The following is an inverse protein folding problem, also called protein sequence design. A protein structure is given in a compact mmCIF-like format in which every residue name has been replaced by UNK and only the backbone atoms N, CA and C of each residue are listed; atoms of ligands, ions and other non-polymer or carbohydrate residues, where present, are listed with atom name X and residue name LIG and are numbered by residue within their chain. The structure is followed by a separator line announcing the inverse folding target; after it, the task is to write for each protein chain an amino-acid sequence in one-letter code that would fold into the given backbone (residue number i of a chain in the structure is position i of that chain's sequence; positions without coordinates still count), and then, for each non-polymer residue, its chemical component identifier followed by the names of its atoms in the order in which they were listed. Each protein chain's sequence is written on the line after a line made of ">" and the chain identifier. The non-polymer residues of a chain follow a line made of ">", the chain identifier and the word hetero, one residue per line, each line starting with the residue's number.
data_IF_136356765508
#
_entry.id   IF_136356765508
#
_cell.length_a   1.000
_cell.length_b   1.000
_cell.length_c   1.000
_cell.angle_alpha   90.00
_cell.angle_beta   90.00
_cell.angle_gamma   90.00
#
_symmetry.space_group_name_H-M   'P 1'
#
loop_
_entity.id
_entity.type
_entity.pdbx_description
1 polymer ?
#
# COMPACT_ATOMS: atom_id res chain seq x y z
N UNK A 1 4.02 -14.42 13.38
CA UNK A 1 4.75 -14.18 14.85
C UNK A 1 5.53 -14.93 15.65
N UNK A 2 6.80 -14.32 15.82
CA UNK A 2 8.03 -15.19 16.91
C UNK A 2 6.91 -15.01 17.70
N UNK A 3 7.64 -16.18 18.32
CA UNK A 3 6.85 -17.09 20.08
C UNK A 3 7.11 -15.77 21.08
N UNK A 4 6.97 -14.55 21.09
CA UNK A 4 7.23 -14.00 22.24
C UNK A 4 6.57 -14.28 23.10
N UNK A 5 6.97 -14.33 24.54
CA UNK A 5 6.36 -14.77 25.92
C UNK A 5 5.51 -13.75 26.76
N UNK A 6 4.39 -14.05 27.14
CA UNK A 6 3.97 -12.51 27.94
C UNK A 6 4.76 -11.82 28.72
N UNK A 7 5.78 -12.26 29.22
CA UNK A 7 6.98 -11.45 30.10
C UNK A 7 7.46 -10.84 28.68
N UNK A 8 8.32 -11.12 27.60
CA UNK A 8 9.18 -10.66 27.04
C UNK A 8 7.72 -8.93 25.92
N UNK A 9 7.06 -9.59 26.16
CA UNK A 9 5.77 -8.42 25.29
C UNK A 9 5.85 -7.55 26.83
N UNK A 10 5.85 -7.85 27.70
CA UNK A 10 5.56 -6.99 28.65
C UNK A 10 7.42 -6.08 28.97
N UNK A 11 7.61 -6.27 29.09
CA UNK A 11 9.59 -5.91 28.54
C UNK A 11 9.68 -5.31 27.67
N UNK A 12 9.14 -5.56 26.27
CA UNK A 12 8.99 -4.48 25.29
C UNK A 12 8.01 -3.46 25.27
N UNK A 13 7.40 -3.72 25.60
CA UNK A 13 6.55 -2.06 26.23
C UNK A 13 6.72 -1.14 27.45
N UNK A 14 7.86 -1.67 27.82
CA UNK A 14 8.00 -1.34 29.55
C UNK A 14 8.97 -0.09 28.97
N UNK A 15 9.61 -0.31 27.50
CA UNK A 15 10.64 0.21 27.04
C UNK A 15 10.09 2.10 26.26
N UNK A 16 8.44 2.17 26.12
CA UNK A 16 7.79 2.91 25.83
C UNK A 16 6.62 3.25 26.63
N UNK A 17 6.07 2.99 27.08
CA UNK A 17 5.12 3.14 28.26
C UNK A 17 5.11 2.92 29.63
N UNK A 18 5.51 3.99 30.45
CA UNK A 18 5.93 3.82 32.09
C UNK A 18 4.86 3.51 32.95
N UNK A 19 4.91 2.66 33.95
CA UNK A 19 3.54 1.61 34.36
C UNK A 19 2.55 1.69 34.08
N UNK A 20 1.28 1.57 34.16
CA UNK A 20 0.70 0.47 33.64
C UNK A 20 0.72 -1.18 33.47
N UNK A 21 1.13 -1.46 34.49
CA UNK A 21 1.65 -3.38 34.44
C UNK A 21 0.31 -4.00 34.31
N UNK A 22 -0.74 -3.55 34.97
CA UNK A 22 -2.34 -4.26 34.94
C UNK A 22 -2.37 -4.10 33.55
N UNK A 23 -2.54 -3.38 32.59
CA UNK A 23 -2.86 -3.24 31.07
C UNK A 23 -2.04 -4.03 30.18
N UNK A 24 -0.53 -3.88 30.52
CA UNK A 24 0.55 -4.28 29.83
C UNK A 24 0.27 -5.86 29.83
N UNK A 25 0.22 -6.28 31.21
CA UNK A 25 -0.23 -7.78 31.46
C UNK A 25 -1.39 -8.58 30.66
N UNK A 26 -2.60 -7.63 30.66
CA UNK A 26 -3.54 -7.84 29.86
C UNK A 26 -3.29 -8.29 28.50
N UNK A 27 -2.69 -7.13 27.45
CA UNK A 27 -2.21 -7.48 26.63
C UNK A 27 -1.46 -8.03 25.93
N UNK A 28 -0.41 -8.48 26.78
CA UNK A 28 0.51 -9.47 26.38
C UNK A 28 -0.07 -11.13 26.49
N UNK A 29 -1.34 -11.33 27.56
CA UNK A 29 -2.01 -12.18 27.65
C UNK A 29 -2.82 -12.84 26.50
N UNK A 30 -3.18 -11.35 25.75
CA UNK A 30 -4.67 -11.43 25.14
C UNK A 30 -3.80 -11.72 23.42
N UNK A 31 -2.62 -10.88 23.27
CA UNK A 31 -1.79 -11.36 22.25
C UNK A 31 -0.96 -12.95 22.32
N UNK A 32 -0.93 -13.27 23.38
CA UNK A 32 -0.23 -15.06 23.44
C UNK A 32 -1.70 -15.49 23.19
N UNK A 33 -2.25 -15.39 23.79
CA UNK A 33 -3.62 -15.93 23.17
C UNK A 33 -3.59 -16.60 22.10
N UNK A 34 -3.54 -15.17 21.08
CA UNK A 34 -3.85 -15.73 19.40
C UNK A 34 -3.19 -16.34 19.39
N UNK A 35 -1.23 -16.20 19.12
CA UNK A 35 -0.35 -17.11 19.22
C UNK A 35 -1.10 -18.55 19.43
N UNK A 36 -1.49 -18.79 20.93
CA UNK A 36 -1.95 -20.58 21.40
C UNK A 36 -3.32 -20.83 20.22
N UNK A 37 -4.12 -19.71 19.79
CA UNK A 37 -4.79 -20.45 19.00
C UNK A 37 -4.64 -20.79 17.66
N UNK A 38 -3.39 -20.12 17.10
CA UNK A 38 -3.07 -20.30 15.67
C UNK A 38 -2.17 -21.86 16.01
N UNK A 39 -2.19 -22.54 16.47
CA UNK A 39 -1.17 -23.92 16.98
C UNK A 39 -2.29 -24.63 17.10
N UNK A 40 -3.75 -24.48 17.51
CA UNK A 40 -4.64 -25.33 17.66
C UNK A 40 -4.97 -26.19 16.59
N UNK A 41 -5.66 -27.01 16.49
CA UNK A 41 -6.11 -27.99 15.21
C UNK A 41 -7.33 -27.07 14.60
N UNK A 42 -7.56 -27.24 13.46
CA UNK A 42 -8.44 -26.05 12.69
C UNK A 42 -10.13 -26.10 13.20
N UNK A 43 -10.32 -27.53 13.29
CA UNK A 43 -11.86 -27.43 14.01
C UNK A 43 -12.23 -27.09 15.30
N UNK A 44 -10.78 -26.59 15.85
CA UNK A 44 -10.90 -26.38 17.93
C UNK A 44 -10.64 -24.48 17.36
N UNK A 45 -10.34 -24.39 16.33
CA UNK A 45 -9.87 -22.72 16.12
C UNK A 45 -11.30 -21.41 16.07
N UNK A 46 -11.88 -22.41 15.90
CA UNK A 46 -13.57 -22.01 15.58
C UNK A 46 -13.92 -21.49 17.10
N UNK A 47 -13.87 -22.23 17.61
CA UNK A 47 -14.48 -22.36 19.41
C UNK A 47 -14.00 -21.36 19.98
N UNK A 48 -12.54 -20.74 20.00
CA UNK A 48 -11.79 -20.34 20.54
C UNK A 48 -11.69 -18.42 20.17
N UNK A 49 -12.77 -18.23 20.46
CA UNK A 49 -13.13 -16.95 20.41
C UNK A 49 -12.03 -15.55 20.98
N UNK A 50 -11.31 -14.71 20.48
CA UNK A 50 -10.31 -13.67 21.21
C UNK A 50 -10.94 -12.89 21.88
N UNK A 51 -9.88 -12.71 23.45
CA UNK A 51 -9.93 -12.31 24.27
C UNK A 51 -10.08 -10.52 24.16
N UNK A 52 -10.78 -10.28 23.84
CA UNK A 52 -11.09 -8.55 23.95
C UNK A 52 -10.68 -8.20 25.31
N UNK A 53 -10.50 -6.85 25.26
CA UNK A 53 -9.72 -5.70 26.46
C UNK A 53 -10.59 -4.80 26.34
N UNK A 54 -11.29 -4.08 27.71
CA UNK A 54 -11.67 -3.21 27.53
C UNK A 54 -10.44 -2.62 28.80
N UNK A 55 -10.15 -1.41 28.14
CA UNK A 55 -9.39 -0.11 29.15
C UNK A 55 -9.71 0.90 29.40
N UNK A 56 -9.82 0.64 31.41
CA UNK A 56 -10.45 2.29 31.87
C UNK A 56 -9.73 2.75 32.53
N UNK A 57 -9.56 4.04 32.41
CA UNK A 57 -9.04 4.80 33.13
C UNK A 57 -9.23 6.35 32.30
N UNK A 58 -8.10 7.58 33.10
CA UNK A 58 -8.46 9.07 32.23
C UNK A 58 -7.76 9.04 31.13
N UNK A 59 -7.91 10.10 30.69
CA UNK A 59 -7.30 9.94 29.33
C UNK A 59 -5.83 10.49 29.92
N UNK A 60 -4.65 10.11 28.93
CA UNK A 60 -3.43 10.81 28.68
C UNK A 60 -2.62 10.05 29.48
N UNK A 61 -3.13 8.82 29.84
CA UNK A 61 -2.60 7.44 30.79
C UNK A 61 -1.70 6.49 30.41
N UNK A 62 -1.88 6.44 28.72
CA UNK A 62 -0.87 5.66 27.82
C UNK A 62 -2.08 5.10 27.46
N UNK A 63 -3.20 4.80 27.20
CA UNK A 63 -4.03 3.17 26.52
C UNK A 63 -4.05 3.39 25.43
N UNK A 64 -4.21 4.35 24.75
CA UNK A 64 -4.04 3.97 23.11
C UNK A 64 -2.62 3.77 22.59
N UNK A 65 -1.67 4.35 23.24
CA UNK A 65 -0.01 3.99 23.10
C UNK A 65 0.56 2.57 23.51
N UNK A 66 -0.29 2.22 24.34
CA UNK A 66 -0.34 0.75 24.84
C UNK A 66 -0.53 -0.35 23.64
N UNK A 67 -2.30 0.09 22.83
CA UNK A 67 -2.71 -0.39 21.75
C UNK A 67 -1.38 -0.72 20.73
N UNK A 68 -1.13 0.86 20.13
CA UNK A 68 -0.52 1.01 19.08
C UNK A 68 1.19 0.51 19.36
N UNK A 69 1.82 0.06 20.47
CA UNK A 69 2.60 -0.54 20.60
C UNK A 69 2.46 -1.93 20.39
N UNK A 70 1.52 -2.73 20.69
CA UNK A 70 1.55 -4.04 21.11
C UNK A 70 1.43 -4.51 19.33
N UNK A 71 0.36 -3.20 18.69
CA UNK A 71 0.37 -3.56 17.16
C UNK A 71 1.34 -3.70 16.49
N UNK A 72 2.20 -2.60 16.31
CA UNK A 72 3.65 -2.82 16.30
C UNK A 72 4.80 -3.76 16.43
N UNK A 73 4.49 -4.27 17.47
CA UNK A 73 5.27 -5.44 18.32
C UNK A 73 5.35 -6.60 17.60
N UNK A 74 3.50 -7.07 16.95
CA UNK A 74 3.07 -8.00 17.04
C UNK A 74 2.78 -8.15 15.24
N UNK A 75 3.45 -6.96 14.70
CA UNK A 75 3.31 -6.51 12.94
C UNK A 75 2.03 -7.11 12.57
N UNK A 76 0.92 -6.43 13.33
CA UNK A 76 -0.74 -6.65 13.36
C UNK A 76 -1.00 -5.46 12.18
N UNK A 77 -1.94 -5.42 11.96
CA UNK A 77 -2.52 -4.23 11.10
C UNK A 77 -3.55 -3.57 12.71
N UNK A 78 -3.69 -2.22 12.14
CA UNK A 78 -4.14 -1.27 13.28
C UNK A 78 -4.76 0.01 12.59
N UNK A 79 -6.07 -0.31 13.33
CA UNK A 79 -6.98 1.27 13.40
C UNK A 79 -7.27 1.67 14.59
N UNK A 80 -7.53 3.22 14.49
CA UNK A 80 -7.77 3.78 15.71
C UNK A 80 -9.34 4.35 15.36
N UNK A 81 -10.49 3.57 16.16
CA UNK A 81 -11.82 4.92 15.46
C UNK A 81 -12.08 5.11 16.66
N UNK A 82 -13.01 6.48 16.72
CA UNK A 82 -13.53 7.22 17.53
C UNK A 82 -14.86 6.58 18.32
N UNK A 83 -15.48 5.84 19.00
CA UNK A 83 -17.29 5.34 19.12
C UNK A 83 -18.16 6.37 18.76
N UNK A 84 -17.81 7.84 19.06
CA UNK A 84 -19.01 8.65 18.65
C UNK A 84 -19.06 9.14 17.43
N UNK A 85 -18.09 8.78 16.43
CA UNK A 85 -18.15 8.83 14.99
C UNK A 85 -19.75 8.19 14.26
N UNK A 86 -20.05 7.15 15.30
CA UNK A 86 -20.93 6.00 14.79
C UNK A 86 -22.18 6.92 15.28
N UNK A 87 -22.04 7.27 16.39
CA UNK A 87 -23.67 8.07 17.02
C UNK A 87 -23.84 9.23 16.81
N UNK A 88 -23.48 10.34 16.20
CA UNK A 88 -23.59 11.56 15.93
C UNK A 88 -24.61 11.77 14.79
N UNK A 89 -26.13 12.14 15.27
CA UNK A 89 -26.85 12.59 14.15
C UNK A 89 -26.70 13.20 12.99
N UNK A 90 -26.03 13.53 12.29
CA UNK A 90 -26.21 14.21 10.94
C UNK A 90 -25.92 13.17 9.83
N UNK A 91 -26.77 13.13 8.80
CA UNK A 91 -26.66 12.82 6.98
C UNK A 91 -25.63 11.62 6.28
N UNK A 92 -26.14 10.60 6.18
CA UNK A 92 -25.35 9.40 6.05
C UNK A 92 -23.76 9.36 6.89
N UNK A 93 -23.79 9.25 7.75
CA UNK A 93 -22.57 8.66 8.88
C UNK A 93 -21.91 7.41 8.35
N UNK A 94 -20.60 7.73 8.80
CA UNK A 94 -19.55 6.85 8.21
C UNK A 94 -20.51 5.20 8.85
N UNK A 95 -20.84 4.07 8.53
CA UNK A 95 -21.28 2.82 8.51
C UNK A 95 -19.68 2.43 8.77
N UNK A 96 -20.57 1.11 10.83
CA UNK A 96 -20.00 0.29 11.57
C UNK A 96 -18.74 -0.21 10.92
N UNK A 97 -19.25 -0.93 9.53
CA UNK A 97 -18.51 -1.53 8.39
C UNK A 97 -17.17 -1.23 8.01
N UNK A 98 -17.27 0.38 8.55
CA UNK A 98 -16.03 1.26 7.72
C UNK A 98 -14.65 0.96 8.47
N UNK A 99 -14.83 0.64 9.70
CA UNK A 99 -14.22 0.30 10.66
C UNK A 99 -12.97 -0.94 10.07
N UNK A 100 -13.64 -1.58 9.63
CA UNK A 100 -12.98 -3.03 9.24
C UNK A 100 -12.94 -2.58 7.61
N UNK A 101 -13.21 -1.83 6.85
CA UNK A 101 -12.38 -1.79 5.55
C UNK A 101 -11.54 -1.07 5.94
N UNK A 102 -11.23 0.31 7.01
CA UNK A 102 -9.61 0.90 6.98
C UNK A 102 -9.04 -0.32 7.70
N UNK A 103 -9.13 -0.99 8.61
CA UNK A 103 -8.54 -2.19 8.89
C UNK A 103 -7.86 -3.09 7.87
N UNK A 104 -8.71 -3.49 6.87
CA UNK A 104 -8.05 -4.50 5.77
C UNK A 104 -7.37 -3.77 4.43
N UNK A 105 -7.51 -2.43 4.32
CA UNK A 105 -6.59 -1.17 4.20
C UNK A 105 -5.26 -1.65 4.53
N UNK A 106 -5.48 -0.73 5.97
CA UNK A 106 -4.00 -0.59 6.78
C UNK A 106 -3.25 -2.08 6.55
N UNK A 107 -3.75 -3.31 6.12
CA UNK A 107 -3.46 -4.36 5.96
C UNK A 107 -2.75 -4.50 4.40
N UNK A 108 -3.08 -4.59 3.39
CA UNK A 108 -3.10 -4.32 2.58
C UNK A 108 -1.61 -4.01 2.39
N UNK A 109 -1.86 -2.73 2.68
CA UNK A 109 -0.56 -1.30 2.79
C UNK A 109 0.65 -1.80 3.14
N UNK A 110 0.40 -2.58 4.56
CA UNK A 110 1.30 -3.14 4.95
C UNK A 110 2.16 -4.16 4.66
N UNK A 111 1.52 -5.16 3.73
CA UNK A 111 1.67 -6.51 2.92
C UNK A 111 2.72 -5.71 1.59
N UNK A 112 2.10 -4.80 1.07
CA UNK A 112 2.20 -4.18 -0.27
C UNK A 112 3.84 -3.43 -0.01
N UNK A 113 4.18 -2.69 1.28
CA UNK A 113 5.24 -2.24 2.13
C UNK A 113 6.40 -2.97 2.01
N UNK A 114 5.63 -4.50 2.53
CA UNK A 114 7.17 -5.11 2.99
C UNK A 114 7.06 -6.15 1.97
N UNK A 115 6.54 -6.24 0.91
CA UNK A 115 6.75 -6.67 -0.36
C UNK A 115 7.82 -5.85 -1.48
N UNK A 116 7.47 -4.76 -1.24
CA UNK A 116 8.29 -3.82 -1.75
C UNK A 116 9.72 -3.74 -1.32
N UNK A 117 10.23 -4.25 -0.34
CA UNK A 117 11.48 -3.99 0.39
C UNK A 117 11.90 -4.98 -0.43
N UNK A 118 11.03 -6.65 -0.38
CA UNK A 118 11.61 -7.80 -0.96
C UNK A 118 12.07 -7.37 -2.37
N UNK A 119 11.58 -6.85 -3.17
CA UNK A 119 11.68 -7.04 -4.59
C UNK A 119 12.50 -5.17 -4.80
N UNK A 120 13.19 -4.35 -3.74
CA UNK A 120 13.81 -3.60 -3.97
C UNK A 120 15.10 -3.52 -4.70
N UNK A 121 15.93 -4.63 -4.12
CA UNK A 121 17.18 -4.97 -5.38
C UNK A 121 16.98 -5.50 -6.81
N UNK A 122 15.98 -6.44 -7.11
CA UNK A 122 16.14 -6.87 -8.55
C UNK A 122 14.77 -5.72 -9.24
N UNK A 123 13.83 -4.71 -8.80
CA UNK A 123 13.75 -3.78 -9.08
C UNK A 123 14.70 -2.74 -9.29
N UNK A 124 15.74 -2.20 -8.72
CA UNK A 124 16.48 -1.24 -8.86
C UNK A 124 17.54 -1.51 -10.05
N UNK A 125 17.98 -3.03 -10.05
CA UNK A 125 18.77 -3.86 -11.58
C UNK A 125 17.73 -3.24 -12.74
N UNK A 126 16.54 -3.69 -12.79
CA UNK A 126 15.81 -3.54 -13.88
C UNK A 126 15.71 -1.66 -14.24
N UNK A 127 15.69 -0.91 -13.27
CA UNK A 127 15.27 0.30 -13.58
C UNK A 127 16.78 1.08 -14.16
N UNK A 128 17.57 0.55 -13.50
CA UNK A 128 19.08 0.66 -14.05
C UNK A 128 19.13 0.32 -15.67
N UNK A 129 18.76 -1.09 -16.03
CA UNK A 129 18.64 -1.22 -17.19
C UNK A 129 17.87 -0.34 -18.49
N UNK A 130 16.73 -0.25 -17.81
CA UNK A 130 15.30 0.67 -18.44
C UNK A 130 16.07 2.08 -18.43
N UNK A 131 17.17 2.77 -17.35
CA UNK A 131 17.69 4.05 -17.55
C UNK A 131 18.70 3.88 -18.34
N UNK A 132 19.53 2.85 -18.86
CA UNK A 132 20.26 2.84 -20.15
C UNK A 132 19.77 2.72 -21.33
N UNK A 133 18.54 2.78 -21.18
CA UNK A 133 18.02 2.29 -22.25
C UNK A 133 17.26 3.52 -23.03
N UNK A 134 17.12 4.78 -22.12
CA UNK A 134 16.56 6.10 -22.03
C UNK A 134 18.12 6.95 -22.27
N UNK A 135 19.25 6.70 -22.25
CA UNK A 135 20.46 7.21 -22.07
C UNK A 135 21.06 6.96 -23.64
N UNK A 136 20.92 5.55 -23.86
CA UNK A 136 21.24 4.99 -25.27
C UNK A 136 20.13 4.07 -26.02
N UNK A 137 19.36 4.98 -26.74
CA UNK A 137 17.95 4.10 -27.42
C UNK A 137 18.80 3.70 -28.76
N UNK A 138 17.91 2.25 -29.11
CA UNK A 138 18.22 2.10 -29.89
C UNK A 138 17.75 2.38 -31.09
N UNK A 139 18.09 2.96 -32.29
CA UNK A 139 17.99 3.61 -33.40
C UNK A 139 16.19 2.91 -34.05
N UNK A 140 15.61 3.37 -33.71
CA UNK A 140 14.41 2.94 -34.31
C UNK A 140 13.71 2.90 -35.63
N UNK A 141 14.03 1.64 -36.21
CA UNK A 141 13.76 0.91 -37.34
C UNK A 141 12.45 2.09 -37.96
N UNK A 142 12.72 3.26 -39.18
CA UNK A 142 11.58 3.78 -39.61
C UNK A 142 10.35 2.84 -40.15
N UNK A 143 9.61 2.23 -39.15
CA UNK A 143 8.80 1.93 -40.39
C UNK A 143 8.08 2.60 -40.73
N UNK A 144 7.82 2.69 -42.55
CA UNK A 144 7.67 2.84 -43.35
C UNK A 144 6.34 3.32 -43.15
N UNK A 145 5.44 4.66 -42.92
CA UNK A 145 4.28 5.29 -42.88
C UNK A 145 3.58 3.88 -43.89
N UNK A 146 2.69 2.88 -43.14
CA UNK A 146 1.53 2.41 -43.55
C UNK A 146 0.91 3.63 -43.81
N UNK A 147 0.09 4.28 -45.08
CA UNK A 147 -0.93 5.05 -45.45
C UNK A 147 -1.94 4.03 -45.12
N UNK A 148 -2.94 4.80 -44.21
CA UNK A 148 -4.24 3.96 -44.00
C UNK A 148 -5.10 3.43 -45.07
N UNK A 149 -4.61 4.49 -46.12
CA UNK A 149 -5.61 4.04 -47.95
C UNK A 149 -5.06 3.29 -48.38
N UNK A 150 -3.82 2.79 -48.30
CA UNK A 150 -2.71 1.77 -48.60
C UNK A 150 -3.30 0.35 -48.10
N UNK A 151 -3.79 0.12 -46.89
CA UNK A 151 -4.35 -0.82 -46.09
C UNK A 151 -5.67 -0.99 -46.39
N UNK A 152 -6.94 -0.24 -47.09
CA UNK A 152 -8.19 -0.38 -47.79
C UNK A 152 -7.72 -0.91 -49.25
N UNK A 153 -6.99 -0.43 -50.12
CA UNK A 153 -7.51 -0.47 -51.39
C UNK A 153 -6.17 -1.68 -52.31
N UNK A 154 -5.73 -2.70 -50.77
CA UNK A 154 -5.64 -3.95 -51.46
C UNK A 154 -4.34 -4.61 -52.13
N UNK A 155 -3.23 -4.30 -51.57
CA UNK A 155 -1.99 -4.89 -51.69
C UNK A 155 -1.82 -5.83 -50.39
N UNK A 156 -2.10 -6.83 -50.80
CA UNK A 156 -1.56 -8.26 -49.73
C UNK A 156 0.00 -8.17 -49.41
N UNK A 157 0.43 -7.42 -48.60
CA UNK A 157 1.62 -7.71 -47.28
C UNK A 157 0.63 -7.88 -46.28
N UNK A 158 0.83 -8.95 -45.50
CA UNK A 158 0.54 -9.10 -44.49
C UNK A 158 1.37 -8.13 -43.23
N UNK A 159 0.87 -7.07 -42.84
CA UNK A 159 1.76 -6.48 -41.74
C UNK A 159 2.21 -7.32 -40.99
N UNK A 160 3.79 -7.85 -40.71
CA UNK A 160 4.23 -8.77 -39.24
C UNK A 160 4.02 -7.72 -38.71
N UNK A 161 3.93 -8.10 -37.20
CA UNK A 161 4.05 -7.43 -36.21
C UNK A 161 5.59 -7.05 -35.85
N UNK A 162 5.90 -5.82 -36.36
CA UNK A 162 7.72 -5.31 -36.22
C UNK A 162 8.21 -5.93 -35.12
N UNK A 163 8.58 -6.96 -35.24
CA UNK A 163 9.13 -7.23 -34.06
C UNK A 163 9.93 -6.42 -32.87
N UNK A 164 9.39 -6.30 -31.82
CA UNK A 164 9.86 -6.04 -30.62
C UNK A 164 10.68 -6.70 -30.16
N UNK A 165 11.37 -8.07 -30.71
CA UNK A 165 12.09 -8.56 -30.07
C UNK A 165 14.05 -8.66 -31.46
N UNK A 166 13.75 -7.59 -31.59
CA UNK A 166 15.25 -7.58 -32.63
C UNK A 166 16.24 -7.01 -31.59
N UNK A 167 17.20 -7.80 -31.40
CA UNK A 167 18.29 -7.62 -30.78
C UNK A 167 19.07 -6.47 -31.19
N UNK A 168 19.63 -5.38 -30.08
CA UNK A 168 19.99 -3.88 -30.53
C UNK A 168 21.39 -4.51 -30.99
N UNK A 169 21.22 -3.61 -32.34
CA UNK A 169 22.53 -3.57 -33.32
C UNK A 169 24.08 -3.57 -31.97
N UNK A 170 25.17 -4.43 -32.54
CA UNK A 170 26.06 -4.49 -31.11
C UNK A 170 26.73 -3.19 -30.60
N UNK A 171 26.64 -1.68 -31.79
CA UNK A 171 27.22 -0.59 -31.48
C UNK A 171 26.57 -0.47 -30.31
N UNK A 172 25.21 -0.54 -29.92
CA UNK A 172 24.18 0.05 -29.24
C UNK A 172 24.49 -0.67 -28.10
N UNK A 173 24.88 -2.04 -28.01
CA UNK A 173 25.37 -2.90 -26.91
C UNK A 173 26.42 -2.31 -26.15
N UNK A 174 27.70 -2.18 -27.05
CA UNK A 174 28.70 -1.55 -26.56
C UNK A 174 28.77 -0.22 -25.65
N UNK A 175 27.94 0.67 -26.28
CA UNK A 175 27.45 1.90 -25.69
C UNK A 175 26.93 1.54 -24.06
N UNK A 176 25.73 0.66 -24.08
CA UNK A 176 25.16 0.67 -22.89
C UNK A 176 26.41 -0.01 -22.21
N UNK A 177 27.08 -0.82 -22.35
CA UNK A 177 28.42 -1.24 -21.41
C UNK A 177 29.20 -0.59 -20.85
N UNK A 178 29.25 0.11 -21.41
CA UNK A 178 30.51 1.55 -21.12
C UNK A 178 29.50 2.25 -19.93
N UNK A 179 28.37 3.10 -20.14
CA UNK A 179 27.25 3.85 -19.87
C UNK A 179 26.96 2.75 -18.10
N UNK A 180 26.84 1.54 -18.35
CA UNK A 180 26.50 1.08 -17.27
C UNK A 180 27.82 1.00 -15.78
N UNK A 181 29.22 1.11 -16.58
CA UNK A 181 30.26 1.35 -15.94
C UNK A 181 30.09 2.22 -15.07
N UNK A 182 29.93 3.64 -16.09
CA UNK A 182 30.00 4.96 -15.22
C UNK A 182 29.00 5.28 -14.48
N UNK A 183 27.49 4.73 -15.29
CA UNK A 183 26.64 4.80 -13.97
C UNK A 183 26.86 3.88 -12.82
N UNK A 184 27.68 2.94 -12.57
CA UNK A 184 28.22 2.30 -11.16
C UNK A 184 29.16 2.85 -10.45
N UNK A 185 29.74 3.69 -11.26
CA UNK A 185 31.03 4.48 -10.76
C UNK A 185 30.95 5.97 -10.32
N UNK A 186 29.17 6.58 -10.46
CA UNK A 186 28.59 8.14 -10.18
C UNK A 186 29.04 8.68 -11.38
N UNK A 187 29.62 8.73 -12.48
CA UNK A 187 29.58 9.30 -13.27
C UNK A 187 28.67 9.95 -14.28
N UNK A 188 27.63 9.58 -13.89
CA UNK A 188 26.16 10.21 -14.53
C UNK A 188 25.42 11.24 -13.22
N UNK A 189 25.39 11.22 -12.42
CA UNK A 189 24.69 11.62 -11.19
C UNK A 189 24.50 13.27 -11.51
N UNK A 190 25.44 14.17 -12.38
CA UNK A 190 25.03 15.21 -12.64
C UNK A 190 24.04 15.11 -14.30
N UNK A 191 24.22 14.18 -14.79
CA UNK A 191 23.59 14.12 -16.10
C UNK A 191 22.12 14.42 -15.94
N UNK A 192 21.28 15.12 -16.51
CA UNK A 192 19.87 15.05 -16.54
C UNK A 192 19.20 14.36 -17.92
N UNK A 193 18.20 13.13 -17.32
CA UNK A 193 17.50 12.73 -18.34
C UNK A 193 15.89 13.16 -18.14
N UNK A 194 15.18 12.93 -19.35
CA UNK A 194 14.05 12.95 -19.35
C UNK A 194 13.30 11.40 -19.54
N UNK A 195 12.11 11.37 -18.45
CA UNK A 195 11.69 10.13 -18.07
C UNK A 195 10.16 10.41 -18.48
N UNK A 196 9.43 9.77 -18.82
CA UNK A 196 7.77 9.56 -18.74
C UNK A 196 7.10 8.64 -17.25
N UNK A 197 6.71 9.84 -16.30
CA UNK A 197 6.44 9.49 -15.33
C UNK A 197 4.74 9.54 -15.21
N UNK A 198 4.65 8.47 -14.85
CA UNK A 198 2.76 8.59 -14.12
C UNK A 198 2.33 9.46 -13.37
N UNK A 199 1.97 10.87 -13.85
CA UNK A 199 0.88 11.56 -13.01
C UNK A 199 -0.26 10.54 -12.31
N UNK A 200 -0.24 10.72 -10.84
CA UNK A 200 -1.38 10.65 -9.94
C UNK A 200 -2.69 11.79 -10.75
N UNK A 201 -3.78 11.29 -11.06
CA UNK A 201 -4.79 12.02 -11.27
C UNK A 201 -4.76 13.18 -10.29
N UNK A 202 -4.92 14.48 -11.18
CA UNK A 202 -4.78 15.90 -10.46
C UNK A 202 -6.11 16.10 -9.93
N UNK A 203 -6.02 16.31 -8.65
CA UNK A 203 -7.52 16.94 -7.82
C UNK A 203 -8.45 17.82 -8.42
N UNK A 204 -8.71 18.53 -9.79
CA UNK A 204 -8.83 19.33 -10.32
C UNK A 204 -10.06 18.81 -10.86
N UNK A 205 -10.79 17.71 -10.14
CA UNK A 205 -12.29 17.56 -10.89
C UNK A 205 -12.92 17.64 -9.36
N UNK A 206 -12.36 18.65 -8.58
CA UNK A 206 -12.70 18.97 -7.32
C UNK A 206 -13.75 20.53 -7.76
N UNK A 207 -13.20 21.03 -8.76
CA UNK A 207 -13.79 22.35 -9.10
C UNK A 207 -14.97 22.44 -10.29
N UNK A 208 -15.57 21.28 -10.58
CA UNK A 208 -16.67 21.23 -11.18
C UNK A 208 -18.34 20.06 -10.65
N UNK A 209 -17.48 20.12 -9.27
CA UNK A 209 -19.02 19.66 -8.52
C UNK A 209 -19.58 21.07 -7.56
N UNK A 210 -20.00 22.16 -8.60
CA UNK A 210 -20.48 22.98 -8.33
C UNK A 210 -22.00 22.31 -7.27
N UNK A 211 -21.63 22.49 -6.13
CA UNK A 211 -23.46 22.70 -5.05
C UNK A 211 -24.71 21.13 -4.94
N UNK A 212 -24.02 19.96 -4.41
CA UNK A 212 -24.82 18.76 -4.72
C UNK A 212 -25.13 18.06 -4.30
N UNK A 213 -23.76 17.48 -4.71
CA UNK A 213 -23.33 16.19 -5.47
C UNK A 213 -22.09 15.06 -4.38
N UNK A 214 -22.06 15.23 -3.29
CA UNK A 214 -21.12 15.37 -2.44
C UNK A 214 -20.42 13.54 -2.35
N UNK A 215 -21.16 12.49 -2.31
CA UNK A 215 -21.48 11.62 -2.41
C UNK A 215 -21.34 10.32 -3.46
N UNK A 216 -21.95 10.63 -5.05
CA UNK A 216 -22.09 9.62 -5.96
C UNK A 216 -20.54 10.30 -6.98
N UNK A 217 -19.79 11.00 -6.66
CA UNK A 217 -18.58 10.93 -7.05
C UNK A 217 -17.30 10.71 -6.65
N UNK A 218 -17.11 9.74 -5.87
CA UNK A 218 -15.85 9.26 -5.15
C UNK A 218 -15.64 7.99 -5.49
N UNK A 219 -17.23 7.22 -6.42
CA UNK A 219 -17.05 5.30 -6.38
C UNK A 219 -17.14 5.51 -8.11
N UNK A 220 -17.45 7.04 -8.75
CA UNK A 220 -17.47 7.04 -9.59
C UNK A 220 -16.11 7.57 -10.63
N UNK A 221 -15.25 8.24 -9.51
CA UNK A 221 -13.80 8.39 -9.99
C UNK A 221 -12.84 7.26 -9.73
N UNK A 222 -12.82 5.91 -9.35
CA UNK A 222 -12.47 4.87 -9.12
C UNK A 222 -12.70 3.83 -10.28
N UNK A 223 -13.96 4.27 -10.64
CA UNK A 223 -14.83 3.46 -11.85
C UNK A 223 -14.05 4.43 -13.13
N UNK A 224 -14.01 5.45 -13.30
CA UNK A 224 -13.21 6.67 -14.27
C UNK A 224 -11.71 6.80 -14.47
N UNK A 225 -11.25 6.54 -13.16
CA UNK A 225 -9.76 6.50 -13.19
C UNK A 225 -8.83 4.94 -13.81
N UNK A 226 -9.67 3.83 -13.40
CA UNK A 226 -9.05 3.16 -14.24
C UNK A 226 -9.68 2.62 -15.35
N UNK A 227 -9.84 3.54 -15.83
CA UNK A 227 -11.17 3.13 -17.73
C UNK A 227 -10.13 4.08 -18.49
N UNK A 228 -10.06 5.33 -17.95
CA UNK A 228 -9.17 6.19 -18.54
C UNK A 228 -7.21 5.88 -18.17
N UNK A 229 -6.42 6.16 -19.45
CA UNK A 229 -4.82 5.42 -19.49
C UNK A 229 -4.50 6.65 -18.90
N UNK A 230 -3.71 6.41 -17.49
CA UNK A 230 -3.04 7.07 -17.01
C UNK A 230 -2.56 8.16 -17.85
N UNK A 231 -2.15 9.41 -16.99
CA UNK A 231 -1.56 10.43 -17.87
C UNK A 231 -0.09 10.22 -17.52
N UNK A 232 0.72 10.08 -18.88
CA UNK A 232 1.93 10.41 -18.55
C UNK A 232 2.70 11.46 -18.70
N UNK A 233 3.75 12.34 -18.07
CA UNK A 233 4.03 13.41 -18.25
C UNK A 233 5.52 13.59 -18.68
N UNK A 234 6.19 13.40 -19.26
CA UNK A 234 7.51 13.56 -19.73
C UNK A 234 8.62 14.48 -18.28
N UNK A 235 9.17 14.64 -17.59
CA UNK A 235 9.75 15.40 -16.29
C UNK A 235 11.62 14.68 -16.59
N UNK A 236 12.24 16.49 -16.89
CA UNK A 236 13.54 16.28 -17.02
C UNK A 236 13.65 16.31 -15.31
N UNK A 237 14.85 15.26 -15.06
CA UNK A 237 15.33 14.99 -13.46
C UNK A 237 16.98 14.23 -13.55
N UNK A 238 17.73 14.78 -12.98
CA UNK A 238 18.86 14.42 -12.76
C UNK A 238 18.49 12.52 -12.46
N UNK A 239 20.11 12.20 -13.07
CA UNK A 239 20.12 10.41 -13.37
C UNK A 239 19.82 9.78 -12.00
N UNK A 240 20.39 10.15 -10.26
CA UNK A 240 19.98 9.26 -9.45
C UNK A 240 18.56 9.83 -8.66
N UNK A 241 17.54 10.86 -9.46
CA UNK A 241 16.27 10.94 -9.39
C UNK A 241 15.33 9.84 -10.00
N UNK A 242 15.79 10.31 -11.14
CA UNK A 242 15.36 9.52 -12.06
C UNK A 242 15.25 7.74 -12.09
N UNK A 243 16.62 7.44 -11.46
CA UNK A 243 16.96 5.94 -10.70
C UNK A 243 15.82 5.30 -9.77
N UNK A 244 15.65 6.51 -9.06
CA UNK A 244 14.43 6.40 -7.93
C UNK A 244 13.50 6.03 -8.34
N UNK A 245 12.75 7.05 -9.36
CA UNK A 245 11.16 6.75 -9.58
C UNK A 245 11.29 5.64 -10.81
N UNK A 246 12.20 5.07 -11.24
CA UNK A 246 12.04 4.21 -12.10
C UNK A 246 12.10 3.21 -11.30
N UNK A 247 13.10 3.39 -10.09
CA UNK A 247 12.46 1.59 -9.15
C UNK A 247 11.72 1.54 -8.66
N UNK A 248 10.99 2.81 -7.99
CA UNK A 248 9.53 2.32 -7.73
C UNK A 248 8.33 2.01 -8.66
N UNK A 249 8.45 2.36 -9.81
CA UNK A 249 7.74 2.05 -10.57
C UNK A 249 7.75 0.37 -11.43
N UNK A 250 9.12 0.03 -11.14
CA UNK A 250 9.93 -1.56 -11.88
C UNK A 250 9.36 -2.43 -10.28
N UNK A 251 9.40 -1.51 -8.92
CA UNK A 251 9.02 -2.67 -7.86
C UNK A 251 7.55 -2.71 -7.67
N UNK A 252 6.68 -1.84 -8.58
CA UNK A 252 4.93 -1.84 -8.72
C UNK A 252 4.88 -2.71 -9.65
N UNK A 253 5.50 -3.13 -11.05
CA UNK A 253 5.44 -4.37 -11.25
C UNK A 253 6.12 -5.75 -10.80
N UNK A 254 6.68 -6.04 -10.11
CA UNK A 254 7.00 -6.85 -9.84
C UNK A 254 5.89 -7.51 -8.42
N UNK A 255 5.43 -6.90 -7.95
CA UNK A 255 4.30 -6.92 -6.93
C UNK A 255 3.19 -7.37 -7.64
N UNK A 256 2.49 -9.09 -7.50
CA UNK A 256 1.25 -9.14 -7.63
C UNK A 256 0.17 -8.79 -7.08
N UNK A 257 -1.07 -7.85 -6.88
CA UNK A 257 -1.91 -6.53 -6.71
C UNK A 257 -2.85 -7.62 -5.89
N UNK A 258 -3.48 -9.02 -6.23
CA UNK A 258 -4.22 -10.01 -5.97
C UNK A 258 -3.28 -10.67 -4.66
N UNK A 259 -2.40 -11.15 -4.87
CA UNK A 259 -1.84 -11.55 -4.04
C UNK A 259 -1.53 -11.02 -2.90
N UNK A 260 -0.95 -9.83 -2.78
CA UNK A 260 -0.68 -8.91 -1.52
C UNK A 260 -2.36 -8.82 -1.38
N UNK A 261 -3.28 -8.53 -1.70
CA UNK A 261 -4.64 -8.31 -1.05
C UNK A 261 -5.33 -9.34 -0.33
N UNK A 262 -5.28 -10.91 -0.98
CA UNK A 262 -5.53 -12.16 -0.61
C UNK A 262 -4.92 -12.45 0.81
N UNK A 263 -3.40 -11.85 1.25
CA UNK A 263 -2.65 -12.04 2.28
C UNK A 263 -3.23 -10.42 2.97
N UNK A 264 -3.24 -9.73 2.59
CA UNK A 264 -3.98 -8.19 3.52
C UNK A 264 -4.96 -8.66 4.30
N UNK A 265 -5.93 -9.51 3.67
CA UNK A 265 -7.43 -9.94 4.10
C UNK A 265 -6.98 -11.34 5.47
N UNK A 266 -6.12 -11.65 5.11
CA UNK A 266 -5.79 -13.05 5.87
C UNK A 266 -4.86 -12.29 7.26
N UNK A 267 -4.66 -11.36 7.16
CA UNK A 267 -3.79 -10.60 8.15
C UNK A 267 -4.90 -10.17 9.19
N UNK A 268 -5.56 -9.28 8.44
CA UNK A 268 -6.67 -8.63 9.29
C UNK A 268 -7.40 -9.19 10.03
N UNK A 269 -7.95 -10.68 8.87
CA UNK A 269 -8.68 -11.69 10.09
C UNK A 269 -7.67 -12.23 10.93
N UNK A 270 -6.50 -12.56 10.98
CA UNK A 270 -5.90 -13.40 11.53
C UNK A 270 -5.18 -12.71 12.81
N UNK A 271 -4.83 -11.33 12.53
CA UNK A 271 -3.46 -10.63 13.47
C UNK A 271 -4.19 -8.98 13.68
N UNK A 272 -5.14 -8.26 12.84
CA UNK A 272 -5.92 -7.42 13.20
C UNK A 272 -6.41 -7.23 14.48
N UNK A 273 -6.17 -5.49 14.72
CA UNK A 273 -6.52 -5.06 16.04
C UNK A 273 -7.59 -3.79 15.74
N UNK A 274 -8.28 -3.74 16.29
CA UNK A 274 -9.10 -2.49 16.36
C UNK A 274 -9.08 -1.63 17.38
N UNK A 275 -8.44 -0.26 18.27
CA UNK A 275 -8.80 0.26 18.64
C UNK A 275 -10.12 1.29 18.66
N UNK A 276 -11.28 1.06 19.41
CA UNK A 276 -11.87 1.84 19.57
C UNK A 276 -11.93 2.56 20.99
N UNK A 277 -11.81 3.62 20.83
CA UNK A 277 -11.52 4.74 21.64
C UNK A 277 -12.99 5.48 22.36
N UNK A 278 -13.16 6.23 23.55
CA UNK A 278 -14.09 7.05 23.83
C UNK A 278 -15.39 5.96 23.80
N UNK A 279 -15.50 4.61 24.02
CA UNK A 279 -17.15 3.31 24.38
C UNK A 279 -17.55 4.24 25.03
N UNK A 280 -16.91 4.78 26.49
CA UNK A 280 -18.01 5.22 27.19
C UNK A 280 -19.13 6.62 27.19
N UNK A 281 -18.52 7.75 25.69
CA UNK A 281 -19.49 8.28 25.62
C UNK A 281 -20.86 7.64 25.00
N UNK A 282 -20.85 6.65 24.39
CA UNK A 282 -22.30 5.70 23.49
C UNK A 282 -23.05 5.24 24.75
N UNK A 283 -22.22 4.93 25.93
CA UNK A 283 -23.12 4.05 27.07
C UNK A 283 -24.36 5.37 27.69
N UNK A 284 -25.37 4.76 27.15
CA UNK A 284 -27.28 5.41 27.74
C UNK A 284 -26.60 5.59 29.54
N UNK A 285 -26.79 6.98 29.96
CA UNK A 285 -27.45 7.34 30.89
C UNK A 285 -28.09 6.71 31.58
N UNK A 286 -28.20 5.65 32.53
CA UNK A 286 -29.02 5.33 33.55
C UNK A 286 -29.51 6.51 34.32
N UNK A 287 -30.30 7.24 34.02
CA UNK A 287 -30.96 8.00 35.12
C UNK A 287 -32.56 8.08 35.08
N UNK A 288 -32.86 7.08 35.44
CA UNK A 288 -34.28 7.32 36.08
C UNK A 288 -35.44 7.85 35.09
N UNK A 289 -36.22 6.60 34.44
CA UNK A 289 -37.81 6.93 33.74
C UNK A 289 -38.71 5.67 34.66
N UNK A 290 -39.02 5.75 35.15
CA UNK A 290 -40.00 4.81 35.87
C UNK A 290 -41.19 3.72 34.84
N UNK A 291 -41.97 2.83 35.52
CA UNK A 291 -43.05 3.60 36.60
C UNK A 291 -42.71 3.14 38.18
#
# INVERSE_FOLDING_TARGET
>A
MEALTPRRIVEELDKYIVGQGAAKRAVAIALRNRYRRSRIASHLRDEVIPKNILMIGPTGIGKTEIARRLARLAAAPFVKVEATKFTEVGYVGRDVDSMVRDLVEAAVQMVRTERMRTVEAPAAAQARERLLEILAPAPRREGTYANPLEALFGGGRAAQPAAADAEPPADVLGRRALLRERLERGDLDQEMVEIEVEEAASPMIEVFSGQGGEEMGINLHDLVGNLLPRRRRRRRMAVPEALRVLTGEEAQKLIDPDEAVREGVRRAEESGIIFIDELDKIAGHQGGAGP
#
